data_IF_659107807725
#
_entry.id   IF_659107807725
#
_cell.length_a   1.000
_cell.length_b   1.000
_cell.length_c   1.000
_cell.angle_alpha   90.00
_cell.angle_beta   90.00
_cell.angle_gamma   90.00
#
_symmetry.space_group_name_H-M   'P 1'
#
loop_
_entity.id
_entity.type
_entity.pdbx_description
1 polymer ?
#
# COMPACT_ATOMS: atom_id res chain seq x y z
N UNK A 1 54.73 75.24 -4.47
CA UNK A 1 55.57 74.29 -5.37
C UNK A 1 56.43 73.08 -4.63
N UNK A 2 55.68 72.33 -6.31
CA UNK A 2 56.75 71.59 -6.94
C UNK A 2 58.14 70.91 -6.14
N UNK A 3 58.31 69.43 -6.63
CA UNK A 3 58.14 68.80 -7.34
C UNK A 3 58.88 67.89 -6.95
N UNK A 4 58.17 66.26 -7.26
CA UNK A 4 58.91 64.55 -7.84
C UNK A 4 60.35 63.95 -7.21
N UNK A 5 60.06 63.22 -7.10
CA UNK A 5 60.23 61.25 -7.61
C UNK A 5 61.63 61.32 -7.78
N UNK A 6 61.54 60.18 -7.41
CA UNK A 6 62.79 58.90 -8.36
C UNK A 6 62.69 57.43 -7.59
N UNK A 7 62.17 56.25 -8.21
CA UNK A 7 61.96 55.52 -8.06
C UNK A 7 63.15 54.32 -8.32
N UNK A 8 63.25 52.88 -7.92
CA UNK A 8 64.24 52.19 -8.31
C UNK A 8 64.21 51.36 -7.11
N UNK A 9 64.60 50.25 -6.64
CA UNK A 9 64.54 49.03 -7.62
C UNK A 9 64.59 47.49 -6.89
N UNK A 10 63.87 46.46 -7.20
CA UNK A 10 63.56 45.27 -6.37
C UNK A 10 65.43 44.45 -5.88
N UNK A 11 65.01 43.69 -5.26
CA UNK A 11 65.79 42.25 -4.55
C UNK A 11 65.04 41.01 -4.17
N UNK A 12 64.78 39.87 -4.68
CA UNK A 12 64.33 39.20 -3.71
C UNK A 12 65.04 38.55 -3.53
N UNK A 13 64.75 37.44 -2.47
CA UNK A 13 65.77 36.08 -1.91
C UNK A 13 65.44 35.52 -0.97
N UNK A 14 64.88 34.21 -0.78
CA UNK A 14 64.86 33.16 -0.13
C UNK A 14 63.37 33.34 1.22
N UNK A 15 62.74 31.87 0.89
CA UNK A 15 62.97 31.32 1.97
C UNK A 15 61.55 30.03 1.31
N UNK A 16 62.11 29.02 0.65
CA UNK A 16 60.97 27.98 0.31
C UNK A 16 60.87 27.37 1.58
N UNK A 17 59.44 27.41 2.01
CA UNK A 17 58.92 27.25 3.48
C UNK A 17 57.88 26.05 2.89
N UNK A 18 58.01 24.65 2.82
CA UNK A 18 56.42 23.85 2.58
C UNK A 18 56.17 23.88 3.51
N UNK A 19 54.82 24.28 3.79
CA UNK A 19 54.05 24.40 4.62
C UNK A 19 53.57 23.21 4.42
N UNK A 20 53.83 21.53 4.37
CA UNK A 20 52.48 21.01 5.09
C UNK A 20 51.33 21.59 5.60
N UNK A 21 50.33 21.56 4.82
CA UNK A 21 49.11 21.72 5.19
C UNK A 21 48.50 20.43 5.85
N UNK A 22 48.28 20.80 7.00
CA UNK A 22 47.58 19.73 7.73
C UNK A 22 46.12 19.55 6.77
N UNK A 23 45.96 17.56 6.65
CA UNK A 23 44.76 17.68 5.66
C UNK A 23 43.29 18.16 6.60
N UNK A 24 43.52 19.02 6.48
CA UNK A 24 41.39 19.58 7.19
C UNK A 24 40.74 18.55 6.22
N UNK A 25 39.42 18.49 6.75
CA UNK A 25 38.67 17.16 6.95
C UNK A 25 38.22 17.73 5.53
N UNK A 26 38.75 17.47 4.07
CA UNK A 26 37.99 16.80 3.16
C UNK A 26 37.38 15.74 2.85
N UNK A 27 36.90 15.31 3.93
CA UNK A 27 36.04 13.89 3.98
C UNK A 27 34.25 13.93 4.55
N UNK A 28 34.04 15.05 4.60
CA UNK A 28 32.70 15.53 5.70
C UNK A 28 31.78 16.24 4.13
N UNK A 29 32.01 16.54 3.08
CA UNK A 29 31.19 17.48 1.95
C UNK A 29 31.07 16.41 0.75
N UNK A 30 30.90 15.18 1.21
CA UNK A 30 30.54 13.95 0.03
C UNK A 30 29.56 12.75 0.34
N UNK A 31 28.84 13.19 1.33
CA UNK A 31 27.60 12.24 1.88
C UNK A 31 26.48 12.84 1.92
N UNK A 32 25.99 13.97 1.00
CA UNK A 32 24.77 14.44 0.98
C UNK A 32 23.86 13.90 0.06
N UNK A 33 23.97 13.02 -1.04
CA UNK A 33 23.45 12.34 -1.72
C UNK A 33 24.78 11.45 -2.79
N UNK A 34 24.29 10.32 -2.38
CA UNK A 34 25.48 9.49 -3.02
C UNK A 34 25.13 8.76 -3.97
N UNK A 35 24.79 8.70 -4.86
CA UNK A 35 24.19 8.17 -5.81
C UNK A 35 23.20 8.54 -6.88
N UNK A 36 23.72 10.52 -6.90
CA UNK A 36 23.36 11.44 -7.12
C UNK A 36 22.20 11.65 -8.02
N UNK A 37 20.69 11.14 -7.38
CA UNK A 37 19.45 11.25 -7.67
C UNK A 37 18.84 12.07 -7.64
N UNK A 38 19.16 12.93 -6.42
CA UNK A 38 18.50 14.64 -6.01
C UNK A 38 17.69 14.19 -4.87
N UNK A 39 17.62 13.10 -4.36
CA UNK A 39 17.82 12.82 -2.83
C UNK A 39 18.37 13.03 -1.95
N UNK A 40 18.74 13.20 -0.93
CA UNK A 40 19.40 13.09 0.01
C UNK A 40 19.80 11.81 0.91
N UNK A 41 21.11 11.21 1.50
CA UNK A 41 20.90 9.96 2.22
C UNK A 41 20.54 10.01 3.44
N UNK A 42 20.36 11.16 3.88
CA UNK A 42 19.70 11.08 5.24
C UNK A 42 18.05 10.69 5.42
N UNK A 43 17.36 11.35 3.99
CA UNK A 43 16.50 11.28 4.17
C UNK A 43 15.95 9.75 3.08
N UNK A 44 16.48 9.17 2.45
CA UNK A 44 17.02 7.72 1.88
C UNK A 44 17.05 6.34 3.32
N UNK A 45 17.98 6.98 3.92
CA UNK A 45 17.73 6.34 4.92
C UNK A 45 16.47 6.21 6.49
N UNK A 46 16.00 7.72 6.25
CA UNK A 46 14.56 7.49 7.32
C UNK A 46 13.61 6.88 6.31
N UNK A 47 13.33 6.99 5.16
CA UNK A 47 12.70 6.07 4.46
C UNK A 47 12.87 4.72 3.89
N UNK A 48 14.02 4.33 4.25
CA UNK A 48 14.63 2.71 4.06
C UNK A 48 14.61 2.71 2.63
N UNK A 49 15.21 3.55 1.78
CA UNK A 49 15.42 3.84 0.70
C UNK A 49 17.08 3.13 0.48
N UNK A 50 17.59 3.27 -0.71
CA UNK A 50 18.88 3.17 -1.16
C UNK A 50 19.44 4.44 -1.60
N UNK A 51 20.49 4.54 -0.52
CA UNK A 51 21.72 5.58 -0.82
C UNK A 51 23.03 6.02 -1.70
N UNK A 52 22.55 4.75 -2.53
CA UNK A 52 24.01 4.28 -3.70
C UNK A 52 23.07 3.58 -4.72
N UNK A 53 21.74 3.41 -5.09
CA UNK A 53 21.37 3.39 -6.15
C UNK A 53 19.97 4.24 -6.54
N UNK A 54 20.07 5.20 -7.74
CA UNK A 54 19.83 6.01 -8.34
C UNK A 54 18.50 5.58 -9.11
N UNK A 55 18.44 4.47 -9.03
CA UNK A 55 16.69 3.64 -9.59
C UNK A 55 15.42 4.38 -8.89
N UNK A 56 16.11 4.25 -7.42
CA UNK A 56 14.58 4.31 -6.13
C UNK A 56 13.95 5.40 -6.30
N UNK A 57 14.70 6.51 -6.54
CA UNK A 57 13.90 7.96 -6.77
C UNK A 57 13.16 7.99 -7.67
N UNK A 58 13.07 7.08 -8.96
CA UNK A 58 12.48 6.75 -10.00
C UNK A 58 11.11 5.93 -9.66
N UNK A 59 11.30 5.00 -8.62
CA UNK A 59 10.17 4.42 -8.32
C UNK A 59 9.24 4.96 -7.35
N UNK A 60 8.40 4.47 -7.33
CA UNK A 60 7.00 4.77 -6.61
C UNK A 60 6.75 3.42 -5.32
N UNK A 61 6.45 3.90 -4.36
CA UNK A 61 7.14 2.75 -3.39
C UNK A 61 5.51 2.41 -2.46
N UNK A 62 5.19 2.99 -1.95
CA UNK A 62 3.87 3.18 -1.99
C UNK A 62 2.68 2.94 -2.74
N UNK A 63 2.74 3.78 -3.98
CA UNK A 63 1.89 3.77 -4.99
C UNK A 63 1.02 4.52 -5.82
N UNK A 64 1.08 5.32 -4.87
CA UNK A 64 -0.29 6.50 -4.94
C UNK A 64 0.39 7.71 -6.43
N UNK A 65 1.01 6.63 -7.37
CA UNK A 65 1.53 7.42 -8.90
C UNK A 65 2.84 8.57 -8.47
N UNK A 66 2.88 9.14 -7.80
CA UNK A 66 3.62 9.80 -7.26
C UNK A 66 5.23 9.13 -7.79
N UNK A 67 6.22 9.74 -7.10
CA UNK A 67 7.75 9.06 -7.06
C UNK A 67 8.01 9.27 -5.92
N UNK A 68 9.65 8.64 -5.39
CA UNK A 68 10.31 8.81 -4.38
C UNK A 68 11.02 10.77 -4.62
N UNK A 69 11.33 10.84 -5.78
CA UNK A 69 11.78 12.34 -6.08
C UNK A 69 10.41 13.16 -5.89
N UNK A 70 9.39 13.21 -6.76
CA UNK A 70 8.25 13.79 -6.37
C UNK A 70 8.21 14.50 -4.99
N UNK A 71 8.14 13.16 -4.36
CA UNK A 71 7.44 13.48 -2.93
C UNK A 71 8.22 14.05 -1.88
N UNK A 72 10.03 13.60 -2.61
CA UNK A 72 10.95 14.14 -1.50
C UNK A 72 11.04 16.05 -1.80
N UNK A 73 10.76 16.50 -2.83
CA UNK A 73 10.45 17.94 -3.08
C UNK A 73 9.07 18.09 -2.89
N UNK A 74 8.13 17.67 -2.57
CA UNK A 74 6.95 18.23 -1.79
C UNK A 74 7.00 17.86 -0.23
N UNK A 75 7.45 17.32 0.37
CA UNK A 75 8.02 17.10 2.03
C UNK A 75 6.59 15.73 2.42
N UNK A 76 6.23 14.76 0.86
CA UNK A 76 5.59 13.54 1.33
C UNK A 76 6.96 12.53 1.92
N UNK A 77 5.87 11.30 1.95
CA UNK A 77 6.50 9.97 2.68
C UNK A 77 6.17 9.08 1.29
N UNK A 78 7.29 8.44 1.02
CA UNK A 78 7.90 7.54 0.35
C UNK A 78 7.33 6.35 0.16
N UNK A 79 6.27 5.85 1.49
CA UNK A 79 5.62 4.85 1.85
C UNK A 79 4.11 5.46 2.56
N UNK A 80 3.87 5.81 2.27
CA UNK A 80 2.21 6.56 2.70
C UNK A 80 1.72 6.83 1.39
N UNK A 81 0.83 6.23 1.09
CA UNK A 81 -0.20 7.37 0.10
C UNK A 81 -0.30 8.58 0.39
N UNK A 82 -1.45 8.66 1.32
CA UNK A 82 -1.76 10.00 1.83
C UNK A 82 -0.50 10.36 3.27
N UNK A 83 0.51 11.34 3.13
CA UNK A 83 1.54 11.27 4.29
C UNK A 83 1.07 12.06 4.82
N UNK A 84 0.10 12.63 5.22
CA UNK A 84 -0.98 13.41 6.27
C UNK A 84 -2.42 13.04 6.80
N UNK A 85 -2.88 11.96 6.49
CA UNK A 85 -3.90 11.02 6.58
C UNK A 85 -4.94 11.76 6.88
N UNK A 86 -5.28 12.66 5.73
CA UNK A 86 -6.37 13.31 5.81
C UNK A 86 -7.84 13.19 4.37
N UNK A 87 -7.90 11.97 4.07
CA UNK A 87 -8.15 11.58 3.35
C UNK A 87 -7.90 11.61 1.76
N UNK A 88 -7.10 12.16 1.74
CA UNK A 88 -6.67 12.60 0.30
C UNK A 88 -5.29 11.75 -0.28
N UNK A 89 -4.87 11.33 -0.71
CA UNK A 89 -3.81 10.64 -1.66
C UNK A 89 -2.94 12.13 -2.13
N UNK A 90 -1.42 11.55 -1.80
CA UNK A 90 -0.18 12.41 -1.94
C UNK A 90 -0.19 12.80 -3.61
N UNK A 91 -1.14 12.15 -4.59
CA UNK A 91 -1.17 12.36 -5.78
C UNK A 91 -2.17 13.78 -6.36
N UNK A 92 -3.44 13.20 -5.35
CA UNK A 92 -4.27 14.11 -5.85
C UNK A 92 -4.01 15.34 -5.03
N UNK A 93 -3.62 15.29 -3.78
CA UNK A 93 -2.74 16.89 -3.19
C UNK A 93 -2.05 17.56 -4.57
N UNK A 94 -1.44 16.92 -4.93
CA UNK A 94 -0.72 17.38 -6.61
C UNK A 94 -1.82 18.37 -7.06
N UNK A 95 -2.59 17.72 -7.44
CA UNK A 95 -4.04 18.01 -8.48
C UNK A 95 -4.99 19.40 -7.76
N UNK A 96 -5.36 18.95 -6.66
CA UNK A 96 -5.96 19.71 -5.65
C UNK A 96 -4.88 21.21 -5.25
N UNK A 97 -3.43 20.71 -5.05
CA UNK A 97 -2.61 21.78 -4.90
C UNK A 97 -2.40 22.18 -3.19
N UNK A 98 -2.31 20.95 -2.62
CA UNK A 98 -2.60 20.72 -1.22
C UNK A 98 -1.12 20.90 -0.68
N UNK A 99 -0.94 20.15 0.20
CA UNK A 99 0.24 20.13 1.13
C UNK A 99 1.37 18.77 1.36
N UNK A 100 0.79 17.95 1.19
CA UNK A 100 1.19 16.35 1.56
C UNK A 100 2.17 16.17 2.72
N UNK A 101 1.66 17.01 3.46
CA UNK A 101 2.16 16.69 4.96
C UNK A 101 1.63 18.11 6.15
N UNK A 102 0.14 18.39 5.40
CA UNK A 102 -0.07 19.57 6.43
C UNK A 102 -1.62 19.23 5.92
N UNK A 103 -2.71 17.86 6.78
CA UNK A 103 -4.19 17.80 6.73
C UNK A 103 -5.47 18.87 6.06
N UNK A 104 -4.64 19.99 6.49
CA UNK A 104 -5.49 21.22 6.34
C UNK A 104 -4.52 22.86 5.97
N UNK A 105 -4.52 22.26 4.42
CA UNK A 105 -3.38 23.47 4.25
C UNK A 105 -3.62 24.68 3.93
N UNK A 106 -5.29 25.64 4.31
CA UNK A 106 -5.99 26.47 4.17
C UNK A 106 -5.88 26.85 5.88
N UNK A 107 -6.38 26.15 6.40
CA UNK A 107 -6.39 26.82 7.95
C UNK A 107 -7.72 26.72 8.27
N UNK A 108 -8.67 26.50 7.60
CA UNK A 108 -10.04 26.66 7.86
C UNK A 108 -11.09 26.02 9.16
N UNK A 109 -10.00 24.60 9.09
CA UNK A 109 -10.82 23.42 10.07
C UNK A 109 -11.65 22.49 9.68
N UNK A 110 -11.88 22.39 7.73
CA UNK A 110 -11.79 21.34 7.08
C UNK A 110 -10.86 20.63 6.62
N UNK A 111 -10.62 19.73 6.39
CA UNK A 111 -9.48 18.68 5.50
C UNK A 111 -9.11 18.71 4.29
N UNK A 112 -8.23 18.71 3.90
CA UNK A 112 -7.91 18.68 2.66
C UNK A 112 -8.72 17.86 1.24
N UNK A 113 -8.44 16.22 1.93
CA UNK A 113 -9.72 15.30 1.71
C UNK A 113 -11.19 15.89 1.55
N UNK A 114 -11.77 16.26 2.78
CA UNK A 114 -13.10 16.96 3.21
C UNK A 114 -13.17 17.81 2.23
N UNK A 115 -12.17 18.56 1.12
CA UNK A 115 -12.81 19.58 0.62
C UNK A 115 -13.74 19.63 -0.75
N UNK A 116 -14.41 20.33 -0.87
CA UNK A 116 -15.36 20.44 -2.38
C UNK A 116 -14.80 21.24 -2.92
N UNK A 117 -13.35 21.29 -3.79
CA UNK A 117 -12.41 22.84 -4.11
C UNK A 117 -13.05 23.09 -5.32
N UNK A 118 -14.07 21.96 -6.16
CA UNK A 118 -13.96 22.49 -7.56
C UNK A 118 -15.56 22.57 -7.71
N UNK A 119 -16.47 22.40 -6.28
CA UNK A 119 -18.07 23.29 -6.33
C UNK A 119 -19.21 22.05 -7.09
N UNK A 120 -18.78 20.61 -7.38
CA UNK A 120 -19.43 19.84 -7.69
C UNK A 120 -20.62 18.92 -6.66
N UNK A 121 -20.44 19.46 -5.19
CA UNK A 121 -20.81 18.19 -4.20
C UNK A 121 -20.34 17.27 -4.24
N UNK A 122 -19.11 16.77 -4.11
CA UNK A 122 -18.57 15.79 -3.81
C UNK A 122 -16.92 16.20 -3.71
N UNK A 123 -16.51 15.28 -2.68
CA UNK A 123 -15.43 16.03 -1.42
C UNK A 123 -14.30 15.55 -2.38
N UNK A 124 -12.91 16.08 -2.12
CA UNK A 124 -11.78 15.99 -2.71
C UNK A 124 -10.90 14.79 -3.03
N UNK A 125 -11.24 13.72 -1.85
CA UNK A 125 -11.00 12.78 -1.57
C UNK A 125 -11.97 11.65 -2.55
N UNK A 126 -13.20 11.70 -2.53
CA UNK A 126 -14.17 11.12 -3.69
C UNK A 126 -14.14 11.32 -4.93
N UNK A 127 -12.96 11.73 -5.41
CA UNK A 127 -13.13 12.41 -7.03
C UNK A 127 -12.91 11.97 -7.88
N UNK A 128 -12.06 10.98 -7.48
CA UNK A 128 -11.22 9.82 -8.50
C UNK A 128 -11.55 8.12 -7.93
N UNK A 129 -12.09 8.29 -7.11
CA UNK A 129 -13.04 6.49 -7.16
C UNK A 129 -13.75 6.02 -8.45
N UNK A 130 -14.42 7.14 -9.21
CA UNK A 130 -15.19 6.65 -10.20
C UNK A 130 -13.84 6.28 -11.65
N UNK A 131 -12.69 6.76 -11.54
CA UNK A 131 -11.68 6.45 -11.89
C UNK A 131 -10.03 4.97 -11.91
N UNK A 132 -10.29 5.03 -10.70
CA UNK A 132 -9.64 4.54 -10.07
C UNK A 132 -9.64 2.89 -10.36
N UNK A 133 -8.84 1.68 -9.78
CA UNK A 133 -9.00 0.38 -10.46
C UNK A 133 -9.04 -0.81 -9.63
N UNK A 134 -9.83 -0.88 -8.41
CA UNK A 134 -10.32 -1.92 -7.44
C UNK A 134 -9.21 -2.44 -7.04
N UNK A 135 -8.28 -2.30 -6.62
CA UNK A 135 -7.23 -2.43 -5.74
C UNK A 135 -6.11 -1.26 -5.67
N UNK A 136 -7.30 0.21 -5.81
CA UNK A 136 -6.55 1.66 -5.69
C UNK A 136 -7.26 2.29 -4.42
N UNK A 137 -8.93 1.83 -4.20
CA UNK A 137 -9.71 2.65 -3.51
C UNK A 137 -9.26 1.63 -1.98
N UNK A 138 -7.89 0.67 -1.83
CA UNK A 138 -7.97 0.02 -0.56
C UNK A 138 -6.79 0.03 0.41
N UNK A 139 -7.16 1.65 0.20
CA UNK A 139 -5.63 2.12 1.68
C UNK A 139 -6.51 1.69 2.78
N UNK A 140 -6.07 0.48 3.47
CA UNK A 140 -6.23 0.40 4.64
C UNK A 140 -5.35 0.18 5.89
N UNK A 141 -4.97 1.00 6.53
CA UNK A 141 -3.66 1.27 7.04
C UNK A 141 -3.36 0.74 8.09
N UNK A 142 -4.95 0.48 8.88
CA UNK A 142 -4.79 -0.68 10.23
C UNK A 142 -5.16 -2.22 9.94
N UNK A 143 -5.81 -2.41 8.91
CA UNK A 143 -6.17 -3.56 8.57
C UNK A 143 -7.60 -4.28 9.25
N UNK A 144 -8.61 -3.07 9.24
CA UNK A 144 -9.60 -3.61 9.60
C UNK A 144 -11.20 -3.38 8.89
N UNK A 145 -10.62 -3.54 7.30
CA UNK A 145 -11.11 -3.48 6.86
C UNK A 145 -12.39 -2.38 6.20
N UNK A 146 -12.11 -1.39 6.83
CA UNK A 146 -12.65 0.32 6.04
C UNK A 146 -10.95 0.86 5.31
N UNK A 147 -11.69 1.64 4.18
CA UNK A 147 -10.89 2.58 3.77
C UNK A 147 -10.33 3.94 4.54
N UNK A 148 -9.22 4.04 4.62
CA UNK A 148 -8.69 5.37 5.42
C UNK A 148 -9.27 6.82 5.03
N UNK A 149 -9.96 6.54 3.40
CA UNK A 149 -11.01 7.67 3.22
C UNK A 149 -12.33 7.63 3.87
N UNK A 150 -12.93 6.43 3.61
CA UNK A 150 -13.41 6.08 4.55
C UNK A 150 -14.25 6.29 6.28
N UNK A 151 -12.91 6.21 6.61
CA UNK A 151 -12.97 6.44 7.97
C UNK A 151 -13.00 7.75 8.64
N UNK A 152 -12.52 8.53 7.54
CA UNK A 152 -12.88 9.94 8.04
C UNK A 152 -14.26 10.67 8.09
N UNK A 153 -15.00 9.73 6.96
CA UNK A 153 -16.96 10.09 6.93
C UNK A 153 -17.56 9.65 7.83
N UNK A 154 -17.01 8.22 8.25
CA UNK A 154 -17.74 7.53 9.58
C UNK A 154 -17.16 8.02 11.22
N UNK A 155 -15.65 9.26 10.64
CA UNK A 155 -14.97 9.45 12.31
C UNK A 155 -14.68 8.53 13.02
N UNK A 156 -13.90 7.92 12.31
CA UNK A 156 -12.55 6.52 12.47
C UNK A 156 -11.41 7.03 12.93
N UNK A 157 -10.43 6.73 13.27
CA UNK A 157 -9.32 6.84 13.19
C UNK A 157 -8.35 5.46 12.33
N UNK A 158 -7.75 6.22 11.03
CA UNK A 158 -7.54 4.82 10.44
C UNK A 158 -5.94 4.64 10.63
N UNK A 159 -5.45 4.95 11.84
CA UNK A 159 -4.33 4.46 12.33
C UNK A 159 -4.74 3.17 13.43
N UNK A 160 -5.75 3.15 13.67
CA UNK A 160 -6.91 2.41 14.80
C UNK A 160 -7.72 1.38 14.61
N UNK A 161 -7.76 0.17 14.42
CA UNK A 161 -8.89 -0.71 13.52
C UNK A 161 -9.49 -0.52 14.91
N UNK A 162 -9.80 -0.46 16.24
CA UNK A 162 -10.92 0.12 16.90
C UNK A 162 -10.55 1.16 17.75
N UNK A 163 -11.01 2.38 16.86
CA UNK A 163 -10.80 3.65 17.09
C UNK A 163 -11.87 4.22 18.63
N UNK A 164 -12.89 3.40 19.15
CA UNK A 164 -13.68 3.27 20.31
C UNK A 164 -12.84 2.71 21.72
N UNK A 165 -12.19 1.83 21.49
CA UNK A 165 -11.61 0.83 21.87
C UNK A 165 -12.57 -0.31 22.53
N UNK A 166 -13.88 -0.27 22.24
CA UNK A 166 -14.71 -1.22 22.96
C UNK A 166 -14.33 -2.74 22.63
N UNK A 167 -13.94 -3.14 21.68
CA UNK A 167 -13.04 -4.55 20.92
C UNK A 167 -13.74 -4.99 20.15
N UNK A 168 -14.57 -4.39 19.41
CA UNK A 168 -14.90 -4.93 17.77
C UNK A 168 -13.92 -3.73 17.13
N UNK A 169 -13.75 -4.26 15.78
CA UNK A 169 -12.85 -3.62 15.00
C UNK A 169 -13.95 -2.79 14.25
N UNK A 170 -13.07 -1.37 13.41
CA UNK A 170 -14.01 -0.12 13.08
C UNK A 170 -15.06 -0.97 11.98
N UNK A 171 -14.22 -1.61 10.92
CA UNK A 171 -14.99 -1.99 9.94
C UNK A 171 -16.25 -3.20 10.22
N UNK A 172 -16.09 -3.71 11.74
CA UNK A 172 -17.32 -4.71 12.22
C UNK A 172 -18.32 -3.93 12.79
N UNK A 173 -18.29 -2.74 13.14
CA UNK A 173 -18.97 -1.73 13.85
C UNK A 173 -20.05 -1.68 12.62
N UNK A 174 -21.61 -1.31 12.81
CA UNK A 174 -22.69 -0.10 12.49
C UNK A 174 -23.09 0.98 13.07
N UNK A 175 -22.10 2.01 12.74
CA UNK A 175 -22.27 3.02 13.44
C UNK A 175 -23.15 4.17 13.35
N UNK A 176 -23.58 3.27 12.37
CA UNK A 176 -25.15 4.62 11.84
C UNK A 176 -26.56 4.03 12.12
N UNK A 177 -26.13 2.89 12.35
CA UNK A 177 -27.57 1.93 12.83
C UNK A 177 -28.49 1.61 11.37
N UNK A 178 -28.00 1.22 10.58
CA UNK A 178 -28.53 1.18 8.95
C UNK A 178 -29.19 -0.63 9.13
N UNK A 179 -28.16 -1.26 9.30
CA UNK A 179 -28.18 -2.56 9.39
C UNK A 179 -26.94 -2.91 8.14
N UNK A 180 -25.89 -2.04 7.92
CA UNK A 180 -24.54 -2.50 6.76
C UNK A 180 -23.30 -2.45 8.28
N UNK A 181 -22.59 -2.95 7.52
CA UNK A 181 -21.45 -3.02 8.45
C UNK A 181 -20.40 -1.64 7.90
N UNK A 182 -19.78 -0.67 8.77
CA UNK A 182 -19.00 0.06 8.30
C UNK A 182 -18.02 -0.65 7.30
N UNK A 183 -17.31 -1.92 6.67
CA UNK A 183 -16.72 -2.31 5.55
C UNK A 183 -17.54 -2.47 4.68
N UNK A 184 -19.26 -2.81 4.77
CA UNK A 184 -19.86 -2.18 4.05
C UNK A 184 -20.73 -1.55 3.12
N UNK A 185 -20.15 -0.21 3.76
CA UNK A 185 -20.81 1.05 3.38
C UNK A 185 -20.23 1.96 2.68
N UNK A 186 -18.87 1.49 1.72
CA UNK A 186 -17.98 1.85 0.64
C UNK A 186 -19.21 2.43 -0.07
N UNK A 187 -18.87 4.00 -0.69
CA UNK A 187 -20.17 5.02 -0.91
C UNK A 187 -20.24 5.13 -2.26
N UNK A 188 -19.80 4.45 -3.66
CA UNK A 188 -19.58 5.16 -4.87
C UNK A 188 -20.86 3.83 -5.21
N UNK A 189 -21.98 4.42 -5.42
CA UNK A 189 -23.05 3.46 -6.87
C UNK A 189 -22.44 3.73 -7.82
N UNK A 190 -21.47 4.50 -8.36
CA UNK A 190 -21.23 4.85 -9.38
C UNK A 190 -19.44 4.25 -9.79
N UNK A 191 -18.60 3.29 -8.92
CA UNK A 191 -17.85 2.70 -9.02
C UNK A 191 -18.50 1.39 -9.97
N UNK A 192 -16.92 0.73 -10.67
CA UNK A 192 -17.22 -0.32 -11.51
C UNK A 192 -16.56 -1.30 -11.15
N UNK A 193 -16.54 -1.70 -10.11
CA UNK A 193 -16.00 -2.77 -8.82
C UNK A 193 -16.89 -3.99 -8.75
N UNK A 194 -18.68 -3.21 -8.44
CA UNK A 194 -19.67 -4.03 -8.32
C UNK A 194 -19.75 -5.37 -8.94
N UNK A 195 -18.63 -6.00 -8.21
CA UNK A 195 -19.05 -7.41 -9.29
C UNK A 195 -19.41 -8.43 -7.76
N UNK A 196 -20.73 -8.60 -7.45
CA UNK A 196 -20.81 -9.32 -6.30
C UNK A 196 -21.31 -10.42 -6.69
N UNK A 197 -20.36 -11.62 -6.88
CA UNK A 197 -20.83 -12.88 -7.65
C UNK A 197 -21.29 -13.44 -7.01
N UNK A 198 -21.61 -13.64 -5.80
CA UNK A 198 -22.95 -14.41 -4.97
C UNK A 198 -24.30 -13.94 -4.87
N UNK A 199 -24.22 -12.63 -5.27
CA UNK A 199 -25.67 -11.52 -5.00
C UNK A 199 -25.84 -11.47 -3.55
N UNK A 200 -25.26 -11.49 -2.70
CA UNK A 200 -24.98 -11.34 -1.16
C UNK A 200 -25.09 -9.93 -0.62
N UNK A 201 -24.75 -9.22 -1.25
CA UNK A 201 -24.84 -7.57 -1.36
C UNK A 201 -23.47 -7.07 -0.62
N UNK A 202 -22.41 -7.51 -0.80
CA UNK A 202 -21.07 -7.21 -0.71
C UNK A 202 -20.54 -7.50 -1.92
N UNK A 203 -18.96 -6.47 -2.09
CA UNK A 203 -18.17 -6.88 -3.07
C UNK A 203 -17.41 -7.62 -3.10
N UNK A 204 -17.20 -8.36 -4.11
CA UNK A 204 -16.26 -9.26 -4.18
C UNK A 204 -14.84 -9.16 -3.54
N UNK A 205 -14.55 -7.94 -3.63
CA UNK A 205 -13.36 -6.90 -3.20
C UNK A 205 -13.31 -6.47 -1.25
N UNK A 206 -14.77 -6.27 -1.21
CA UNK A 206 -14.52 -6.06 0.28
C UNK A 206 -14.62 -7.07 1.09
N UNK A 207 -14.86 -7.85 0.40
CA UNK A 207 -14.73 -9.28 1.40
C UNK A 207 -13.58 -9.91 2.27
N UNK A 208 -13.39 -9.34 3.46
CA UNK A 208 -12.58 -9.96 4.28
C UNK A 208 -12.72 -11.69 4.55
N UNK A 209 -12.12 -11.97 3.36
CA UNK A 209 -11.79 -13.59 3.15
C UNK A 209 -12.62 -14.43 3.98
N UNK A 210 -14.29 -14.33 3.92
CA UNK A 210 -14.99 -15.93 4.45
C UNK A 210 -15.77 -15.90 3.42
N UNK A 211 -15.54 -16.43 2.66
CA UNK A 211 -17.20 -17.32 2.14
C UNK A 211 -18.01 -18.07 2.88
N UNK A 212 -17.32 -18.86 3.65
CA UNK A 212 -17.79 -19.62 4.80
C UNK A 212 -17.21 -20.56 5.68
N UNK A 213 -17.65 -21.11 6.16
CA UNK A 213 -17.03 -22.73 6.80
C UNK A 213 -17.75 -23.62 6.16
N UNK A 214 -16.67 -25.12 6.09
CA UNK A 214 -16.71 -26.24 5.97
C UNK A 214 -17.94 -26.74 6.42
N UNK A 215 -19.17 -26.66 6.11
CA UNK A 215 -20.13 -27.70 7.02
C UNK A 215 -19.68 -29.66 7.35
N UNK A 216 -19.65 -30.22 5.75
CA UNK A 216 -19.21 -31.06 5.88
C UNK A 216 -18.45 -31.50 4.58
N UNK A 217 -17.20 -32.98 4.58
CA UNK A 217 -17.20 -33.15 3.63
C UNK A 217 -17.34 -35.02 3.51
N UNK A 218 -17.56 -35.71 2.78
CA UNK A 218 -17.44 -36.58 2.74
C UNK A 218 -16.63 -37.65 1.21
N UNK A 219 -16.02 -37.80 1.86
CA UNK A 219 -14.67 -38.50 1.16
C UNK A 219 -15.05 -39.99 0.18
N UNK A 220 -15.93 -40.67 0.38
CA UNK A 220 -16.84 -41.79 -0.31
C UNK A 220 -17.79 -41.41 -1.51
N UNK A 221 -18.62 -39.92 -0.87
CA UNK A 221 -19.20 -39.84 -2.32
C UNK A 221 -18.54 -38.00 -2.98
N UNK A 222 -17.38 -37.95 -2.60
CA UNK A 222 -16.67 -36.57 -3.03
C UNK A 222 -17.92 -35.32 -2.52
N UNK A 223 -18.50 -35.07 -1.90
CA UNK A 223 -19.64 -33.73 -1.68
C UNK A 223 -18.66 -33.03 -0.45
N UNK A 224 -18.62 -32.02 -0.74
CA UNK A 224 -18.39 -30.34 -0.14
C UNK A 224 -19.77 -29.87 0.23
N UNK A 225 -19.83 -29.39 1.06
CA UNK A 225 -21.05 -29.02 1.97
C UNK A 225 -20.64 -27.98 2.47
N UNK A 226 -20.64 -26.07 2.34
CA UNK A 226 -19.99 -25.18 2.84
C UNK A 226 -21.35 -24.25 3.57
N UNK A 227 -21.34 -23.87 4.55
CA UNK A 227 -22.76 -22.99 5.24
C UNK A 227 -21.50 -21.45 4.84
N UNK A 228 -22.29 -20.35 3.96
CA UNK A 228 -21.59 -19.52 3.62
C UNK A 228 -22.23 -18.39 4.63
N UNK A 229 -21.24 -17.40 4.85
CA UNK A 229 -21.70 -16.25 6.26
C UNK A 229 -22.90 -16.27 6.47
N UNK A 230 -23.51 -15.50 4.71
CA UNK A 230 -25.49 -15.45 4.42
C UNK A 230 -26.29 -16.73 5.58
N UNK A 231 -25.19 -17.73 5.70
CA UNK A 231 -26.12 -18.95 6.16
C UNK A 231 -27.16 -19.90 4.96
N UNK A 232 -26.65 -19.36 3.92
CA UNK A 232 -26.91 -20.23 2.53
C UNK A 232 -25.88 -21.60 3.03
N UNK A 233 -26.50 -22.35 2.00
CA UNK A 233 -25.25 -23.63 1.92
C UNK A 233 -25.26 -24.04 -0.01
N UNK A 234 -24.13 -23.84 -0.28
CA UNK A 234 -23.11 -24.29 -1.39
C UNK A 234 -22.61 -25.62 -1.28
N UNK A 235 -23.12 -26.38 -2.13
CA UNK A 235 -23.12 -28.33 -1.97
C UNK A 235 -22.09 -28.03 -3.67
N UNK A 236 -20.75 -28.76 -3.68
CA UNK A 236 -20.27 -29.11 -4.52
C UNK A 236 -19.40 -30.46 -4.52
N UNK A 237 -18.93 -30.94 -5.89
CA UNK A 237 -18.00 -32.10 -6.08
C UNK A 237 -17.10 -32.05 -6.30
N UNK A 238 -15.61 -32.45 -5.36
CA UNK A 238 -14.31 -32.28 -4.94
C UNK A 238 -14.30 -33.20 -6.23
N UNK A 239 -13.41 -33.01 -7.24
CA UNK A 239 -12.61 -34.09 -8.26
C UNK A 239 -11.42 -34.05 -7.98
N UNK A 240 -10.88 -35.11 -9.09
CA UNK A 240 -9.16 -34.97 -9.27
C UNK A 240 -8.62 -33.62 -9.60
N UNK A 241 -9.70 -33.13 -10.35
CA UNK A 241 -8.57 -31.31 -11.12
C UNK A 241 -9.41 -30.13 -10.24
N UNK A 242 -10.16 -30.54 -8.93
CA UNK A 242 -10.24 -29.20 -7.89
C UNK A 242 -8.99 -29.09 -7.29
N UNK A 243 -7.99 -28.20 -7.75
CA UNK A 243 -7.36 -27.28 -6.65
C UNK A 243 -7.42 -26.78 -5.84
N UNK A 244 -6.77 -27.28 -4.45
CA UNK A 244 -6.80 -26.98 -3.09
C UNK A 244 -5.94 -25.64 -2.25
N UNK A 245 -6.12 -24.65 -2.55
CA UNK A 245 -5.20 -23.56 -2.04
C UNK A 245 -4.89 -23.79 -0.36
N UNK A 246 -3.85 -23.51 0.49
CA UNK A 246 -3.77 -23.27 1.94
C UNK A 246 -3.34 -21.62 1.48
N UNK A 247 -3.97 -21.10 2.30
CA UNK A 247 -3.25 -19.31 2.78
C UNK A 247 -2.44 -19.82 3.75
N UNK A 248 -1.39 -19.06 3.64
CA UNK A 248 -0.82 -19.14 4.91
C UNK A 248 -0.45 -17.90 5.40
N UNK A 249 -1.15 -17.81 6.66
CA UNK A 249 -1.11 -16.60 7.13
C UNK A 249 0.65 -15.76 7.37
N UNK A 250 1.10 -14.79 6.41
CA UNK A 250 2.48 -14.46 6.31
C UNK A 250 3.01 -14.76 5.23
N UNK A 251 2.59 -14.46 3.73
CA UNK A 251 3.92 -14.49 3.03
C UNK A 251 3.46 -13.17 2.58
N UNK A 252 3.92 -11.75 2.62
CA UNK A 252 4.31 -10.45 2.15
C UNK A 252 5.60 -10.57 1.13
N UNK A 253 5.36 -11.70 0.47
CA UNK A 253 6.55 -12.09 0.16
C UNK A 253 7.24 -11.46 -1.86
N UNK A 254 7.17 -10.71 -1.73
CA UNK A 254 8.19 -9.82 -2.18
C UNK A 254 8.67 -10.25 -3.76
N UNK A 255 8.03 -10.03 -4.68
CA UNK A 255 8.60 -10.36 -6.25
C UNK A 255 10.29 -9.77 -6.34
N UNK A 256 11.05 -9.61 -5.85
CA UNK A 256 12.59 -9.03 -5.59
C UNK A 256 12.81 -9.87 -7.07
N UNK A 257 13.01 -8.83 -7.94
CA UNK A 257 13.97 -8.96 -9.65
C UNK A 257 15.01 -8.63 -9.41
N UNK A 258 15.76 -10.08 -9.09
CA UNK A 258 17.27 -10.32 -9.04
C UNK A 258 17.88 -10.98 -10.53
N UNK A 259 18.26 -10.41 -11.08
CA UNK A 259 19.20 -10.44 -12.07
C UNK A 259 20.26 -11.68 -12.13
N UNK A 260 20.35 -12.51 -13.23
CA UNK A 260 21.66 -13.05 -13.46
C UNK A 260 22.72 -13.72 -13.24
N UNK A 261 22.30 -14.79 -13.49
CA UNK A 261 23.66 -16.06 -13.36
C UNK A 261 24.44 -16.59 -12.51
N UNK A 262 24.41 -17.85 -13.73
CA UNK A 262 25.27 -19.28 -13.42
C UNK A 262 25.49 -20.61 -12.31
N UNK A 263 24.27 -21.83 -12.96
CA UNK A 263 24.58 -23.17 -13.14
C UNK A 263 24.82 -23.61 -11.57
N UNK A 264 24.35 -23.95 -11.22
CA UNK A 264 24.09 -25.75 -10.03
C UNK A 264 22.85 -26.30 -9.73
N UNK A 265 22.45 -27.53 -10.57
CA UNK A 265 21.56 -28.59 -10.10
C UNK A 265 21.66 -28.65 -8.44
N UNK A 266 20.54 -28.51 -7.25
CA UNK A 266 19.95 -29.13 -6.27
C UNK A 266 18.62 -28.68 -6.11
N UNK A 267 17.76 -29.05 -6.64
CA UNK A 267 16.69 -29.59 -5.83
C UNK A 267 16.79 -29.82 -4.63
N UNK A 268 15.76 -28.57 -4.12
CA UNK A 268 15.27 -28.03 -2.92
C UNK A 268 13.56 -27.38 -3.11
N UNK A 269 12.39 -27.39 -2.73
CA UNK A 269 11.53 -27.22 -3.59
C UNK A 269 10.97 -25.63 -3.13
N UNK A 270 10.28 -25.19 -4.18
CA UNK A 270 9.25 -24.04 -3.74
C UNK A 270 7.88 -25.22 -3.36
N UNK A 271 7.67 -24.56 -1.83
CA UNK A 271 6.55 -25.21 -1.15
C UNK A 271 5.41 -24.09 -1.47
N UNK A 272 5.04 -24.13 -2.52
CA UNK A 272 3.20 -23.81 -2.49
C UNK A 272 2.61 -24.58 -1.79
N UNK A 273 2.24 -24.14 -1.13
CA UNK A 273 1.76 -25.36 0.07
C UNK A 273 0.32 -26.30 -0.31
N UNK A 274 0.47 -26.59 -1.64
CA UNK A 274 -0.72 -27.18 -2.22
C UNK A 274 -2.06 -28.26 -1.17
N UNK A 275 -3.14 -27.50 -0.60
CA UNK A 275 -3.89 -28.48 0.10
C UNK A 275 -4.43 -29.63 -0.42
N UNK A 276 -4.86 -30.73 0.29
CA UNK A 276 -5.46 -31.61 0.04
C UNK A 276 -7.09 -32.09 0.52
N UNK A 277 -7.37 -33.07 -0.15
CA UNK A 277 -8.96 -33.32 0.30
C UNK A 277 -8.70 -33.45 2.32
N UNK A 278 -7.51 -33.84 2.38
CA UNK A 278 -7.30 -33.85 4.11
C UNK A 278 -7.72 -32.41 5.01
N UNK A 279 -7.54 -31.49 4.04
CA UNK A 279 -7.34 -29.97 4.69
C UNK A 279 -9.86 -29.74 5.19
N UNK A 280 -9.81 -30.46 3.87
CA UNK A 280 -11.20 -29.96 4.22
C UNK A 280 -11.91 -30.53 5.63
N UNK A 281 -11.80 -30.06 6.16
CA UNK A 281 -12.17 -30.72 7.57
C UNK A 281 -13.34 -29.53 7.90
N UNK A 282 -14.42 -29.93 8.76
CA UNK A 282 -15.32 -29.25 9.65
C UNK A 282 -14.87 -27.74 10.19
N UNK A 283 -15.67 -26.88 9.87
CA UNK A 283 -15.12 -25.23 10.49
C UNK A 283 -14.12 -24.84 10.37
N UNK A 284 -13.50 -25.54 9.57
CA UNK A 284 -12.15 -24.78 8.40
C UNK A 284 -13.37 -23.41 7.24
N UNK A 285 -12.59 -22.42 7.54
CA UNK A 285 -12.95 -21.21 6.94
C UNK A 285 -12.57 -21.65 5.34
N UNK A 286 -13.78 -20.93 4.44
CA UNK A 286 -13.44 -20.94 3.29
C UNK A 286 -12.90 -19.58 2.35
N UNK A 287 -12.20 -18.93 1.78
CA UNK A 287 -12.19 -17.92 1.47
C UNK A 287 -12.55 -17.73 0.13
N UNK A 288 -12.02 -18.66 -0.97
CA UNK A 288 -12.62 -18.55 -2.63
C UNK A 288 -13.26 -19.65 -2.88
N UNK A 289 -14.24 -19.89 -4.12
CA UNK A 289 -14.27 -21.23 -4.39
C UNK A 289 -15.24 -20.62 -5.75
N UNK A 290 -13.68 -21.17 -6.79
CA UNK A 290 -13.96 -21.02 -8.15
C UNK A 290 -15.19 -21.84 -9.15
N UNK A 291 -15.50 -21.61 -10.29
CA UNK A 291 -16.81 -22.67 -10.83
C UNK A 291 -16.07 -22.41 -12.32
N UNK A 292 -15.93 -23.71 -12.84
CA UNK A 292 -15.75 -23.80 -14.30
C UNK A 292 -17.25 -23.67 -15.17
N UNK A 293 -16.95 -22.23 -15.53
CA UNK A 293 -18.23 -21.61 -16.31
C UNK A 293 -19.46 -22.31 -16.88
N UNK A 294 -19.05 -23.84 -17.50
CA UNK A 294 -19.46 -24.58 -18.52
C UNK A 294 -20.19 -25.74 -17.79
N UNK A 295 -19.68 -26.38 -16.55
CA UNK A 295 -19.71 -27.35 -16.12
C UNK A 295 -20.13 -27.25 -14.77
N UNK A 296 -20.44 -26.29 -14.35
CA UNK A 296 -20.34 -25.77 -12.93
C UNK A 296 -19.46 -26.75 -11.62
N UNK A 297 -18.59 -27.13 -12.20
CA UNK A 297 -17.82 -28.08 -11.72
C UNK A 297 -16.34 -27.03 -10.56
N UNK A 298 -16.49 -27.40 -9.39
CA UNK A 298 -15.94 -26.85 -8.39
C UNK A 298 -14.09 -27.13 -9.23
N UNK A 299 -13.73 -25.91 -9.67
CA UNK A 299 -12.34 -25.64 -9.69
C UNK A 299 -11.49 -25.42 -8.90
N UNK A 300 -11.36 -24.60 -7.91
CA UNK A 300 -10.46 -24.09 -6.96
C UNK A 300 -11.32 -23.88 -5.68
N UNK A 301 -10.48 -24.54 -4.59
CA UNK A 301 -11.35 -24.22 -3.32
C UNK A 301 -9.88 -23.11 -2.58
N UNK A 302 -9.80 -21.67 -2.24
CA UNK A 302 -8.43 -21.49 -0.84
C UNK A 302 -9.27 -21.66 0.37
N UNK A 303 -8.39 -22.25 1.37
CA UNK A 303 -8.71 -22.00 2.88
C UNK A 303 -7.66 -21.10 3.37
N UNK A 304 -8.50 -20.82 4.54
CA UNK A 304 -7.91 -20.08 5.99
C UNK A 304 -7.18 -21.25 7.08
#
# INVERSE_FOLDING_TARGET
MIKRIFTCAAAAGLAAALVATPAGPAAAAKAKDSDRDGISNSWEAKYKLNPRSSKDSRSDFDRDGLNNLQEYKRKGNPRDEDTDNDGQDDKDEVSTRTALNIADTDGDGILDGDEDRNGNGIANEDEDDARERCSADDDDTDGDFVADEDENELGLDAGSADSDGDGVDDGAEDADADSRLNEDEDDSSKDRCLRDADDDGTADEDEGEVLGTIASYDAETQVLVITTSDGTTVTAAVTSRTEIEIESAGDDGSEGSGDEGTGGSDDSGNTDDEGTTADLVTGRTVVELDFWRKSRQLEEIVLG
#
